data_IF_599626051278
#
_entry.id   IF_599626051278
#
_cell.length_a   1.000
_cell.length_b   1.000
_cell.length_c   1.000
_cell.angle_alpha   90.00
_cell.angle_beta   90.00
_cell.angle_gamma   90.00
#
_symmetry.space_group_name_H-M   'P 1'
#
loop_
_entity.id
_entity.type
_entity.pdbx_description
1 polymer ?
#
# COMPACT_ATOMS: atom_id res chain seq x y z
N UNK A 1 6.97 18.19 -5.76
CA UNK A 1 9.13 17.87 -5.28
C UNK A 1 9.44 16.94 -6.82
N UNK A 2 8.15 16.38 -7.41
CA UNK A 2 8.83 15.46 -8.91
C UNK A 2 9.13 16.72 -10.17
N UNK A 3 8.44 17.87 -9.66
CA UNK A 3 8.83 18.96 -10.85
C UNK A 3 9.95 19.82 -10.41
N UNK A 4 10.29 20.14 -9.17
CA UNK A 4 11.55 20.70 -8.37
C UNK A 4 12.24 19.52 -8.49
N UNK A 5 12.55 18.90 -9.00
CA UNK A 5 13.91 17.79 -9.28
C UNK A 5 13.83 17.90 -10.73
N UNK A 6 12.91 17.46 -11.57
CA UNK A 6 12.46 18.26 -13.31
C UNK A 6 12.97 19.21 -14.00
N UNK A 7 12.82 20.54 -12.88
CA UNK A 7 13.64 21.36 -13.46
C UNK A 7 15.09 21.70 -12.91
N UNK A 8 16.07 20.48 -12.01
CA UNK A 8 17.07 20.69 -12.18
C UNK A 8 18.12 19.56 -13.09
N UNK A 9 16.87 19.05 -14.33
CA UNK A 9 17.22 17.68 -14.94
C UNK A 9 17.43 16.54 -14.35
N UNK A 10 16.76 16.35 -12.55
CA UNK A 10 16.81 15.00 -11.95
C UNK A 10 15.55 14.24 -12.13
N UNK A 11 15.35 13.20 -11.81
CA UNK A 11 14.17 11.85 -11.54
C UNK A 11 13.92 11.82 -9.72
N UNK A 12 12.87 11.76 -9.94
CA UNK A 12 12.61 11.49 -8.62
C UNK A 12 13.05 9.59 -8.64
N UNK A 13 13.73 9.37 -7.63
CA UNK A 13 14.03 8.09 -7.50
C UNK A 13 13.63 6.79 -5.75
N UNK A 14 12.71 6.46 -6.58
CA UNK A 14 12.07 5.43 -4.97
C UNK A 14 12.44 3.98 -5.10
N UNK A 15 12.54 3.54 -3.85
CA UNK A 15 12.33 2.29 -3.46
C UNK A 15 10.59 2.26 -2.88
N UNK A 16 9.94 0.88 -3.38
CA UNK A 16 9.09 0.48 -3.61
C UNK A 16 8.93 -0.21 -2.10
N UNK A 17 8.48 -0.21 -0.90
CA UNK A 17 8.38 -1.29 0.23
C UNK A 17 6.81 -1.65 0.19
N UNK A 18 6.97 -3.01 0.26
CA UNK A 18 5.44 -3.74 0.90
C UNK A 18 5.69 -4.54 2.04
N UNK A 19 4.88 -4.04 3.42
CA UNK A 19 4.84 -5.04 4.17
C UNK A 19 3.27 -5.53 4.51
N UNK A 20 3.33 -6.70 5.49
CA UNK A 20 1.89 -6.61 5.97
C UNK A 20 2.20 -7.29 7.08
N UNK A 21 1.24 -6.60 7.85
CA UNK A 21 0.87 -6.57 9.60
C UNK A 21 0.15 -7.42 9.75
N UNK A 22 0.35 -8.58 10.83
CA UNK A 22 -1.35 -9.06 11.12
C UNK A 22 -2.14 -8.11 12.41
N UNK A 23 -3.27 -7.89 12.00
CA UNK A 23 -3.74 -6.83 12.68
C UNK A 23 -5.14 -8.02 14.26
N UNK A 24 -4.87 -7.45 15.12
CA UNK A 24 -5.54 -7.95 16.16
C UNK A 24 -7.11 -8.09 15.73
N UNK A 25 -7.52 -9.00 15.51
CA UNK A 25 -9.12 -8.76 15.21
C UNK A 25 -9.84 -8.07 16.59
N UNK A 26 -10.16 -6.37 15.82
CA UNK A 26 -10.69 -5.98 17.19
C UNK A 26 -11.79 -5.04 16.23
N UNK A 27 -13.06 -5.23 16.45
CA UNK A 27 -14.19 -4.60 15.64
C UNK A 27 -14.41 -3.24 16.37
N UNK A 28 -13.92 -1.95 16.36
CA UNK A 28 -14.05 -1.13 16.82
C UNK A 28 -15.23 -0.32 16.52
N UNK A 29 -16.34 0.52 16.92
CA UNK A 29 -17.02 1.64 17.09
C UNK A 29 -16.31 2.76 17.05
N UNK A 30 -15.92 3.76 16.64
CA UNK A 30 -15.31 4.76 17.03
C UNK A 30 -16.55 6.26 16.65
N UNK A 31 -17.89 5.85 16.69
CA UNK A 31 -18.77 6.71 16.85
C UNK A 31 -19.16 7.23 15.68
N UNK A 32 -18.44 7.18 14.77
CA UNK A 32 -19.22 7.87 13.58
C UNK A 32 -18.80 6.40 12.12
N UNK A 33 -17.95 5.97 12.48
CA UNK A 33 -17.95 4.57 11.30
C UNK A 33 -17.49 2.86 12.57
N UNK A 34 -17.72 2.16 11.72
CA UNK A 34 -17.09 0.69 12.18
C UNK A 34 -16.09 0.52 11.48
N UNK A 35 -14.83 -0.02 12.60
CA UNK A 35 -13.37 -0.12 11.55
C UNK A 35 -13.01 -1.37 12.45
N UNK A 36 -12.16 -2.32 11.30
CA UNK A 36 -12.20 -3.69 11.86
C UNK A 36 -12.50 -4.45 10.46
N UNK A 37 -13.12 -4.28 9.21
CA UNK A 37 -13.58 -4.70 8.51
C UNK A 37 -12.49 -4.57 7.22
N UNK A 38 -12.74 -5.71 5.89
CA UNK A 38 -12.05 -4.86 4.83
C UNK A 38 -12.42 -3.75 4.28
N UNK A 39 -10.99 -2.64 3.87
CA UNK A 39 -11.14 -1.75 3.41
C UNK A 39 -9.92 -1.65 2.43
N UNK A 40 -10.62 -1.78 1.52
CA UNK A 40 -9.77 -1.45 0.07
C UNK A 40 -9.76 -0.21 -0.88
N UNK A 41 -9.78 0.55 -0.10
CA UNK A 41 -9.69 1.94 -0.39
C UNK A 41 -10.92 2.75 -1.26
N UNK A 42 -11.94 2.11 -1.75
CA UNK A 42 -12.82 2.12 -2.35
C UNK A 42 -14.51 1.89 -1.76
N UNK A 43 -15.48 2.20 -2.02
CA UNK A 43 -16.72 1.94 -1.41
C UNK A 43 -17.17 0.30 -2.00
N UNK A 44 -16.58 -0.65 -1.31
CA UNK A 44 -17.74 -2.17 -1.54
C UNK A 44 -18.71 -1.94 -0.84
N UNK A 45 -20.23 -1.74 -1.72
CA UNK A 45 -20.96 -2.06 -0.80
C UNK A 45 -21.42 -3.39 -0.92
N UNK A 46 -20.57 -4.45 0.17
CA UNK A 46 -20.61 -5.82 0.39
C UNK A 46 -21.73 -5.94 1.83
N UNK A 47 -23.08 -6.79 1.49
CA UNK A 47 -23.48 -6.84 3.24
C UNK A 47 -22.82 -7.73 4.02
N UNK A 48 -21.87 -8.27 3.15
CA UNK A 48 -20.99 -9.38 3.75
C UNK A 48 -19.64 -8.60 4.67
N UNK A 49 -19.88 -7.92 5.74
CA UNK A 49 -18.61 -7.54 5.92
C UNK A 49 -17.87 -8.68 6.93
N UNK A 50 -16.97 -9.06 5.84
CA UNK A 50 -15.27 -10.22 6.45
C UNK A 50 -14.26 -9.48 7.58
N UNK A 51 -14.61 -9.90 8.60
CA UNK A 51 -13.51 -9.43 9.43
C UNK A 51 -11.73 -9.43 8.91
N UNK A 52 -11.49 -8.09 8.81
CA UNK A 52 -10.46 -7.84 8.39
C UNK A 52 -9.35 -8.60 9.44
N UNK A 53 -8.06 -9.17 8.89
CA UNK A 53 -7.17 -9.80 9.93
C UNK A 53 -5.61 -9.56 9.41
N UNK A 54 -5.39 -8.94 8.72
CA UNK A 54 -4.05 -8.49 8.47
C UNK A 54 -4.32 -6.64 7.72
N UNK A 55 -3.36 -6.14 7.61
CA UNK A 55 -2.71 -4.72 6.89
C UNK A 55 -1.71 -4.98 6.04
N UNK A 56 -2.02 -4.51 4.64
CA UNK A 56 -1.57 -4.51 3.52
C UNK A 56 -0.82 -2.99 3.70
N UNK A 57 0.20 -2.70 3.47
CA UNK A 57 0.93 -1.19 3.27
C UNK A 57 2.03 -0.98 2.02
N UNK A 58 1.89 -0.30 1.53
CA UNK A 58 2.58 0.33 0.50
C UNK A 58 3.59 1.55 0.71
N UNK A 59 4.62 1.67 0.45
CA UNK A 59 6.01 2.61 1.41
C UNK A 59 6.68 3.12 0.34
N UNK A 60 6.40 4.18 0.12
CA UNK A 60 7.74 4.99 -1.27
C UNK A 60 8.42 5.50 -0.26
N UNK A 61 10.07 5.17 -0.71
CA UNK A 61 11.04 5.55 0.17
C UNK A 61 11.59 6.18 -1.06
N UNK A 62 12.35 7.76 -1.04
CA UNK A 62 13.28 8.38 -1.64
C UNK A 62 14.19 8.12 -1.50
N UNK A 63 15.10 7.66 -2.28
CA UNK A 63 16.87 7.56 -2.60
C UNK A 63 17.16 8.33 -2.35
N UNK A 64 17.05 9.25 -3.59
CA UNK A 64 17.75 10.59 -3.73
C UNK A 64 16.91 11.99 -2.78
N UNK A 65 16.10 11.68 -1.53
CA UNK A 65 15.56 12.71 -1.25
C UNK A 65 15.27 11.65 0.21
N UNK A 66 15.03 12.29 1.16
CA UNK A 66 15.19 11.61 2.53
C UNK A 66 14.01 12.19 3.13
N UNK A 67 12.93 11.02 3.02
CA UNK A 67 11.61 11.05 2.80
C UNK A 67 11.03 9.97 2.01
N UNK A 68 9.94 9.47 3.08
CA UNK A 68 9.12 8.12 2.99
C UNK A 68 7.40 8.91 3.10
N UNK A 69 6.68 8.50 2.37
CA UNK A 69 5.39 8.46 2.06
C UNK A 69 4.87 7.09 2.08
N UNK A 70 3.54 6.78 3.09
CA UNK A 70 2.41 5.38 2.37
C UNK A 70 1.58 5.94 1.57
N UNK A 71 1.64 5.22 0.52
CA UNK A 71 0.64 5.46 -1.09
C UNK A 71 -0.01 4.46 -0.80
N UNK A 72 -0.39 3.15 -0.77
CA UNK A 72 -1.97 2.75 -0.48
C UNK A 72 -1.68 2.00 1.54
N UNK A 73 -2.40 2.27 2.23
CA UNK A 73 -3.11 1.26 3.19
C UNK A 73 -4.35 0.10 2.91
N UNK A 74 -4.25 -0.63 2.83
CA UNK A 74 -5.67 -1.77 3.06
C UNK A 74 -5.72 -3.00 4.18
N UNK A 75 -7.10 -2.73 4.52
CA UNK A 75 -6.77 -3.86 5.76
C UNK A 75 -8.03 -4.79 4.88
N UNK A 76 -7.40 -6.00 5.06
CA UNK A 76 -7.85 -7.25 4.70
C UNK A 76 -8.47 -8.58 5.19
N UNK A 77 -8.67 -9.30 4.68
CA UNK A 77 -8.79 -10.47 5.55
C UNK A 77 -8.13 -11.96 4.73
N UNK A 78 -6.70 -11.84 4.64
CA UNK A 78 -5.78 -12.75 3.28
C UNK A 78 -6.26 -12.38 1.86
N UNK A 79 -5.24 -12.09 1.18
CA UNK A 79 -5.47 -11.84 -0.88
C UNK A 79 -4.13 -12.83 -0.65
N UNK A 80 -4.60 -13.93 -1.97
CA UNK A 80 -3.99 -14.68 -2.24
C UNK A 80 -2.83 -13.89 -3.26
N UNK A 81 -2.01 -15.03 -3.75
CA UNK A 81 -0.40 -14.18 -4.86
C UNK A 81 -0.89 -13.91 -5.89
N UNK A 82 -2.03 -14.15 -6.14
CA UNK A 82 -2.18 -13.51 -7.30
C UNK A 82 -3.11 -12.34 -7.58
N UNK A 83 -4.11 -12.19 -6.55
CA UNK A 83 -4.57 -10.50 -6.11
C UNK A 83 -3.63 -9.58 -5.67
N UNK A 84 -2.17 -10.15 -4.75
CA UNK A 84 -1.38 -9.33 -4.59
C UNK A 84 -0.20 -8.72 -5.29
N UNK A 85 -0.58 -9.55 -6.31
CA UNK A 85 0.68 -9.08 -7.98
C UNK A 85 -0.27 -8.20 -8.72
N UNK A 86 -1.68 -8.13 -8.66
CA UNK A 86 -2.54 -7.01 -9.05
C UNK A 86 -2.84 -6.02 -8.26
N UNK A 87 -2.32 -5.80 -7.20
CA UNK A 87 -2.35 -4.72 -6.26
C UNK A 87 -1.00 -4.20 -6.51
N UNK A 88 -0.02 -4.85 -6.64
CA UNK A 88 1.51 -4.75 -6.94
C UNK A 88 1.54 -3.67 -8.48
N UNK A 89 0.82 -4.25 -8.99
CA UNK A 89 0.95 -3.72 -10.91
C UNK A 89 0.22 -2.37 -10.72
N UNK A 90 -0.99 -1.91 -9.76
CA UNK A 90 -1.69 -1.17 -9.89
C UNK A 90 -1.09 -0.05 -9.15
N UNK A 91 -0.10 -0.05 -8.02
CA UNK A 91 0.44 0.46 -7.02
C UNK A 91 2.26 1.09 -8.10
N UNK A 92 2.38 0.24 -8.63
CA UNK A 92 3.93 0.62 -9.54
C UNK A 92 3.17 1.80 -10.64
N UNK A 93 1.79 1.15 -11.24
CA UNK A 93 1.14 2.25 -12.41
C UNK A 93 0.76 3.67 -12.00
N UNK A 94 0.53 3.70 -10.87
CA UNK A 94 -0.13 4.96 -9.98
C UNK A 94 1.38 5.82 -9.70
N UNK A 95 1.92 5.30 -9.61
CA UNK A 95 3.46 6.58 -8.60
C UNK A 95 4.23 6.28 -10.55
N UNK A 96 4.12 5.80 -11.11
CA UNK A 96 4.79 6.12 -12.75
C UNK A 96 4.35 7.14 -13.15
N UNK A 97 2.76 6.98 -12.77
CA UNK A 97 1.81 8.39 -13.24
C UNK A 97 2.23 9.68 -13.08
N UNK A 98 2.53 9.51 -11.18
CA UNK A 98 3.38 10.60 -10.61
C UNK A 98 4.68 11.06 -11.06
N UNK A 99 5.30 10.25 -11.93
CA UNK A 99 6.91 11.20 -12.60
C UNK A 99 7.69 10.36 -11.44
N UNK A 100 7.19 9.54 -10.53
CA UNK A 100 8.34 8.68 -9.58
C UNK A 100 8.91 7.87 -10.34
N UNK A 101 10.13 7.30 -10.84
CA UNK A 101 11.26 6.73 -10.71
C UNK A 101 11.30 5.30 -9.76
N UNK A 102 10.70 3.96 -10.07
CA UNK A 102 10.66 3.28 -8.92
C UNK A 102 12.20 2.51 -9.17
N UNK A 103 12.87 1.83 -8.58
CA UNK A 103 14.26 1.22 -9.11
C UNK A 103 14.29 0.17 -8.39
N UNK A 104 13.65 0.19 -7.22
CA UNK A 104 13.69 -1.25 -6.66
C UNK A 104 12.69 -1.75 -5.75
N UNK A 105 12.22 -2.83 -5.43
CA UNK A 105 11.08 -3.32 -4.63
C UNK A 105 11.28 -4.46 -3.61
N UNK A 106 10.65 -4.03 -2.63
CA UNK A 106 11.28 -5.18 -1.17
C UNK A 106 10.29 -5.31 -0.51
N UNK A 107 10.07 -6.51 0.11
CA UNK A 107 8.88 -7.15 0.90
C UNK A 107 9.20 -7.91 1.36
N UNK A 108 8.59 -8.76 2.60
CA UNK A 108 9.09 -10.26 3.19
C UNK A 108 8.16 -11.23 2.36
N UNK A 109 8.86 -12.07 2.79
CA UNK A 109 8.87 -12.92 1.83
C UNK A 109 7.46 -13.73 2.68
N UNK A 110 6.78 -14.65 1.90
CA UNK A 110 5.83 -15.37 2.86
C UNK A 110 6.21 -16.56 3.81
N UNK A 111 5.92 -16.54 5.09
CA UNK A 111 5.99 -17.45 5.96
C UNK A 111 5.59 -19.10 4.93
N UNK A 112 6.30 -20.23 4.70
CA UNK A 112 5.60 -21.47 4.20
C UNK A 112 5.59 -22.04 5.01
N UNK A 113 4.52 -22.10 5.81
CA UNK A 113 4.29 -22.95 6.97
C UNK A 113 3.55 -24.42 6.54
#
# INVERSE_FOLDING_TARGET
>A
MVEQYRLKGREVLCNLVMDEMSKKNQVEFTGKTMTGYVHLGFQIHSDETEEAREVLVFTLVGINGHWKIPVVYLILNGLNSKEKAGVVQEVIKFVHESGVVITSFTFDAPTIT
#
